data_IF_383922714798
#
_entry.id   IF_383922714798
#
_cell.length_a   1.000
_cell.length_b   1.000
_cell.length_c   1.000
_cell.angle_alpha   90.00
_cell.angle_beta   90.00
_cell.angle_gamma   90.00
#
_symmetry.space_group_name_H-M   'P 1'
#
loop_
_entity.id
_entity.type
_entity.pdbx_description
1 polymer ?
#
# COMPACT_ATOMS: atom_id res chain seq x y z
N UNK A 1 -7.76 13.22 10.69
CA UNK A 1 -7.58 14.23 11.32
C UNK A 1 -7.83 14.96 12.81
N UNK A 2 -9.11 14.51 12.94
CA UNK A 2 -9.72 14.84 14.48
C UNK A 2 -9.47 13.85 15.71
N UNK A 3 -9.38 12.82 15.24
CA UNK A 3 -9.29 11.37 16.00
C UNK A 3 -7.66 11.37 16.21
N UNK A 4 -6.49 11.80 15.60
CA UNK A 4 -5.13 11.70 15.43
C UNK A 4 -5.10 13.04 16.05
N UNK A 5 -5.43 14.11 16.09
CA UNK A 5 -5.64 15.23 17.57
C UNK A 5 -5.96 15.15 18.65
N UNK A 6 -7.11 14.69 18.85
CA UNK A 6 -7.34 14.03 20.49
C UNK A 6 -6.59 13.33 20.57
N UNK A 7 -5.93 12.09 20.11
CA UNK A 7 -5.14 11.45 20.78
C UNK A 7 -3.51 11.99 21.29
N UNK A 8 -3.38 13.05 20.66
CA UNK A 8 -1.79 13.39 21.40
C UNK A 8 -2.37 14.59 21.87
N UNK A 9 -3.59 15.25 21.58
CA UNK A 9 -3.84 16.22 22.98
C UNK A 9 -3.79 15.29 24.49
N UNK A 10 -4.83 14.14 24.34
CA UNK A 10 -5.17 13.44 25.60
C UNK A 10 -3.77 13.02 25.80
N UNK A 11 -2.13 12.42 25.24
CA UNK A 11 -0.97 12.21 25.77
C UNK A 11 -0.49 13.46 26.59
N UNK A 12 -0.60 14.64 25.30
CA UNK A 12 0.29 15.62 26.62
C UNK A 12 -0.56 16.19 27.46
N UNK A 13 -1.65 16.21 28.14
CA UNK A 13 -2.91 16.52 29.04
C UNK A 13 -2.34 15.53 30.36
N UNK A 14 -2.22 14.23 30.11
CA UNK A 14 -2.06 13.13 30.75
C UNK A 14 -0.24 13.15 31.24
N UNK A 15 0.74 13.71 30.46
CA UNK A 15 1.76 13.26 31.40
C UNK A 15 1.95 15.31 31.26
N UNK A 16 1.10 16.50 30.92
CA UNK A 16 2.40 17.54 31.69
C UNK A 16 1.22 18.59 32.27
N UNK A 17 -0.35 17.84 32.33
CA UNK A 17 -1.69 18.40 32.89
C UNK A 17 -1.68 20.25 32.63
N UNK A 18 -1.05 20.20 31.33
CA UNK A 18 -0.69 21.80 31.01
C UNK A 18 -0.96 21.86 29.30
N UNK A 19 -2.52 22.48 29.22
CA UNK A 19 -3.11 22.95 27.73
C UNK A 19 -2.45 23.30 26.48
N UNK A 20 -1.09 24.10 26.64
CA UNK A 20 -0.02 24.69 25.71
C UNK A 20 0.69 23.55 25.04
N UNK A 21 1.55 22.58 25.82
CA UNK A 21 2.13 21.66 25.41
C UNK A 21 0.88 20.78 24.08
N UNK A 22 0.16 20.71 24.25
CA UNK A 22 -1.12 19.70 23.33
C UNK A 22 -0.98 20.34 22.15
N UNK A 23 -1.11 21.98 22.31
CA UNK A 23 -1.17 22.69 20.65
C UNK A 23 0.18 22.73 19.85
N UNK A 24 1.37 22.72 20.86
CA UNK A 24 2.55 22.23 19.44
C UNK A 24 2.38 21.16 18.91
N UNK A 25 1.92 19.93 19.98
CA UNK A 25 1.81 18.69 19.10
C UNK A 25 0.69 18.34 17.83
N UNK A 26 -0.30 19.48 17.64
CA UNK A 26 -1.59 19.55 17.13
C UNK A 26 -0.99 20.08 15.40
N UNK A 27 0.21 21.25 15.61
CA UNK A 27 0.96 21.58 14.63
C UNK A 27 1.66 20.40 13.40
N UNK A 28 1.82 19.07 13.98
CA UNK A 28 2.11 18.27 13.47
C UNK A 28 1.33 17.53 12.57
N UNK A 29 -0.21 18.11 12.43
CA UNK A 29 -1.29 17.74 11.81
C UNK A 29 -1.09 18.10 10.12
N UNK A 30 -0.24 19.15 9.71
CA UNK A 30 -0.24 19.10 8.43
C UNK A 30 1.23 18.37 7.79
N UNK A 31 1.22 17.41 8.20
CA UNK A 31 1.88 16.37 7.37
C UNK A 31 1.05 15.19 6.98
N UNK A 32 -0.66 15.22 7.51
CA UNK A 32 -1.11 14.12 7.07
C UNK A 32 -1.52 13.79 5.97
N UNK A 33 -2.01 15.31 5.19
CA UNK A 33 -2.47 14.97 3.59
C UNK A 33 -1.92 14.64 2.70
N UNK A 34 -0.01 14.83 2.70
CA UNK A 34 0.56 13.75 1.69
C UNK A 34 1.06 12.69 2.01
N UNK A 35 1.01 12.07 3.32
CA UNK A 35 0.70 10.37 3.23
C UNK A 35 -0.26 10.06 2.73
N UNK A 36 -1.68 10.53 3.06
CA UNK A 36 -2.99 9.90 2.51
C UNK A 36 -2.87 9.63 0.71
N UNK A 37 -2.56 10.71 0.06
CA UNK A 37 -2.74 10.77 -1.63
C UNK A 37 -1.25 9.65 -2.00
N UNK A 38 -0.12 9.47 -0.93
CA UNK A 38 0.36 8.07 -1.10
C UNK A 38 -0.05 6.70 -0.91
N UNK A 39 -0.83 6.63 -0.14
CA UNK A 39 -1.51 5.27 0.36
C UNK A 39 -2.19 5.31 -0.74
N UNK A 40 -3.47 6.41 -1.17
CA UNK A 40 -4.36 6.01 -1.70
C UNK A 40 -3.59 5.72 -3.20
N UNK A 41 -2.26 6.03 -3.77
CA UNK A 41 -1.90 5.69 -4.97
C UNK A 41 -1.24 4.55 -5.26
N UNK A 42 -0.73 3.94 -3.97
CA UNK A 42 -0.48 3.14 -3.83
C UNK A 42 -1.17 1.68 -3.62
N UNK A 43 -2.53 1.59 -3.34
CA UNK A 43 -3.66 1.17 -2.88
C UNK A 43 -4.29 1.12 -4.62
N UNK A 44 -3.98 2.00 -5.59
CA UNK A 44 -4.71 2.08 -6.68
C UNK A 44 -4.00 1.13 -7.87
N UNK A 45 -2.31 1.44 -7.93
CA UNK A 45 -1.41 0.34 -8.57
C UNK A 45 -1.47 -0.82 -7.87
N UNK A 46 -1.78 -1.19 -6.60
CA UNK A 46 -1.84 -2.53 -6.61
C UNK A 46 -2.96 -3.34 -7.10
N UNK A 47 -4.29 -2.37 -7.25
CA UNK A 47 -5.68 -3.13 -7.32
C UNK A 47 -5.57 -3.44 -9.06
N UNK A 48 -4.36 -2.00 -9.79
CA UNK A 48 -4.23 -2.19 -11.12
C UNK A 48 -3.35 -3.47 -11.42
N UNK A 49 -2.72 -3.79 -10.42
CA UNK A 49 -1.58 -5.09 -10.97
C UNK A 49 -2.28 -6.24 -10.54
N UNK A 50 -3.00 -6.11 -9.84
CA UNK A 50 -3.99 -8.07 -9.35
C UNK A 50 -5.09 -7.64 -10.81
N UNK A 51 -5.69 -6.63 -11.29
CA UNK A 51 -6.42 -6.68 -12.43
C UNK A 51 -5.17 -6.82 -13.60
N UNK A 52 -4.18 -6.59 -13.77
CA UNK A 52 -3.73 -6.93 -14.93
C UNK A 52 -3.17 -8.67 -14.64
N UNK A 53 -2.80 -9.19 -13.91
CA UNK A 53 -2.41 -10.40 -13.32
C UNK A 53 -3.73 -11.11 -14.35
N UNK A 54 -4.93 -10.84 -13.91
CA UNK A 54 -6.22 -11.49 -14.37
C UNK A 54 -5.97 -11.40 -16.03
N UNK A 55 -6.20 -10.19 -16.25
CA UNK A 55 -5.51 -10.16 -18.05
C UNK A 55 -4.72 -10.91 -18.82
N UNK A 56 -3.80 -10.81 -17.92
CA UNK A 56 -2.71 -12.00 -18.98
C UNK A 56 -2.83 -13.49 -18.54
N UNK A 57 -3.59 -13.68 -17.74
CA UNK A 57 -3.84 -15.32 -17.64
C UNK A 57 -5.29 -15.18 -18.40
N UNK A 58 -6.17 -14.94 -18.77
CA UNK A 58 -6.96 -14.68 -19.69
C UNK A 58 -6.39 -14.67 -21.04
N UNK A 59 -5.30 -14.24 -21.31
CA UNK A 59 -4.70 -13.87 -22.27
C UNK A 59 -3.88 -15.42 -22.85
N UNK A 60 -3.46 -15.59 -21.84
CA UNK A 60 -2.22 -16.51 -21.85
C UNK A 60 -3.52 -18.05 -22.04
N UNK A 61 -4.40 -17.96 -22.13
CA UNK A 61 -5.40 -19.07 -22.48
C UNK A 61 -6.11 -18.84 -23.65
N UNK A 62 -6.26 -17.51 -23.91
CA UNK A 62 -6.75 -17.21 -25.52
C UNK A 62 -5.46 -17.80 -26.43
N UNK A 63 -3.81 -17.42 -26.16
CA UNK A 63 -3.66 -17.72 -26.91
C UNK A 63 -2.76 -19.11 -27.08
N UNK A 64 -2.80 -19.95 -25.76
CA UNK A 64 -3.11 -21.60 -25.88
C UNK A 64 -3.77 -22.10 -26.47
N UNK A 65 -5.22 -21.73 -26.88
CA UNK A 65 -6.57 -22.02 -27.68
C UNK A 65 -6.06 -21.54 -29.10
N UNK A 66 -4.85 -20.94 -29.59
CA UNK A 66 -4.71 -20.87 -31.00
C UNK A 66 -4.57 -19.45 -31.21
N UNK A 67 -5.70 -18.95 -30.57
CA UNK A 67 -6.02 -17.07 -31.10
C UNK A 67 -4.48 -16.46 -31.44
N UNK A 68 -4.50 -15.42 -32.23
CA UNK A 68 -3.17 -14.56 -32.43
C UNK A 68 -3.40 -13.62 -31.73
N UNK A 69 -2.48 -13.03 -31.08
CA UNK A 69 -1.89 -12.02 -29.62
C UNK A 69 -3.00 -10.83 -30.31
N UNK A 70 -2.97 -10.38 -31.34
CA UNK A 70 -4.31 -9.29 -30.97
C UNK A 70 -5.66 -9.78 -31.28
N UNK A 71 -6.16 -11.11 -31.26
CA UNK A 71 -7.54 -11.22 -30.94
C UNK A 71 -7.25 -11.84 -29.44
N UNK A 72 -6.77 -12.06 -28.94
CA UNK A 72 -6.54 -12.37 -27.89
C UNK A 72 -6.50 -11.25 -26.75
N UNK A 73 -5.86 -10.36 -26.88
CA UNK A 73 -6.08 -8.79 -26.66
C UNK A 73 -6.92 -8.14 -26.56
N UNK A 74 -8.12 -8.04 -28.06
CA UNK A 74 -9.59 -7.90 -28.12
C UNK A 74 -10.62 -8.11 -26.92
N UNK A 75 -10.32 -9.89 -27.39
CA UNK A 75 -10.99 -10.50 -26.38
C UNK A 75 -11.10 -10.81 -25.03
N UNK A 76 -9.72 -10.40 -24.65
CA UNK A 76 -9.88 -10.20 -23.36
C UNK A 76 -10.10 -9.08 -22.13
N UNK A 77 -10.69 -7.79 -23.27
CA UNK A 77 -11.87 -6.56 -22.72
C UNK A 77 -13.06 -7.36 -22.58
N UNK A 78 -13.29 -8.04 -23.02
CA UNK A 78 -15.01 -8.56 -23.14
C UNK A 78 -14.63 -9.71 -21.54
N UNK A 79 -13.75 -10.99 -21.43
CA UNK A 79 -13.32 -11.68 -20.63
C UNK A 79 -13.63 -11.00 -18.76
N UNK A 80 -12.55 -9.81 -19.70
CA UNK A 80 -12.44 -8.70 -17.89
C UNK A 80 -13.65 -7.87 -17.42
N UNK A 81 -14.38 -7.66 -18.86
CA UNK A 81 -15.94 -7.20 -18.07
C UNK A 81 -16.90 -8.29 -17.85
N UNK A 82 -16.97 -9.49 -18.43
CA UNK A 82 -17.54 -10.34 -17.56
C UNK A 82 -17.21 -10.81 -16.58
N UNK A 83 -15.92 -10.73 -16.34
CA UNK A 83 -15.77 -11.37 -14.52
C UNK A 83 -15.80 -10.00 -13.47
N UNK A 84 -16.29 -8.81 -13.96
CA UNK A 84 -16.51 -7.76 -13.32
C UNK A 84 -17.29 -6.72 -14.18
N UNK A 85 -18.61 -7.15 -14.18
CA UNK A 85 -19.59 -6.01 -14.83
C UNK A 85 -20.06 -4.56 -14.20
N UNK A 86 -19.61 -4.83 -13.31
CA UNK A 86 -19.86 -3.49 -12.29
C UNK A 86 -18.88 -2.54 -11.90
N UNK A 87 -17.48 -2.88 -12.44
CA UNK A 87 -16.50 -2.31 -12.26
C UNK A 87 -15.43 -2.00 -13.96
N UNK A 88 -16.44 -0.19 -13.93
CA UNK A 88 -15.18 0.41 -14.53
C UNK A 88 -13.87 0.52 -14.26
N UNK A 89 -13.08 -0.94 -14.34
CA UNK A 89 -11.47 -0.68 -13.88
C UNK A 89 -10.51 0.26 -14.69
N UNK A 90 -9.90 0.63 -14.38
CA UNK A 90 -8.28 1.17 -14.29
C UNK A 90 -8.39 0.86 -16.20
N UNK A 91 -7.66 -1.03 -15.74
CA UNK A 91 -7.46 -1.96 -16.63
C UNK A 91 -7.92 -1.68 -17.89
N UNK A 92 -9.99 -1.69 -17.50
CA UNK A 92 -10.45 -1.98 -18.94
C UNK A 92 -10.52 -1.00 -19.44
N UNK A 93 -10.21 -0.01 -19.06
CA UNK A 93 -10.36 1.20 -19.86
C UNK A 93 -9.53 1.28 -20.61
N UNK A 94 -8.07 1.16 -20.43
CA UNK A 94 -7.00 1.03 -21.46
C UNK A 94 -6.43 -0.55 -21.88
N UNK A 95 -7.38 -1.43 -21.81
CA UNK A 95 -7.06 -2.48 -22.55
C UNK A 95 -8.45 -1.84 -23.63
N UNK A 96 -9.72 -1.42 -23.29
CA UNK A 96 -10.52 -1.01 -24.63
C UNK A 96 -9.59 0.54 -25.70
N UNK A 97 -8.69 1.29 -24.79
CA UNK A 97 -7.92 1.75 -25.74
C UNK A 97 -6.82 0.95 -26.27
N UNK A 98 -6.28 -0.07 -25.71
CA UNK A 98 -5.56 -1.20 -26.86
C UNK A 98 -5.81 -1.47 -28.06
N UNK A 99 -7.21 -2.40 -27.61
CA UNK A 99 -8.34 -2.48 -28.30
C UNK A 99 -8.43 -1.76 -29.83
N UNK A 100 -8.73 -0.58 -29.35
CA UNK A 100 -9.12 0.72 -30.50
C UNK A 100 -8.43 1.06 -31.41
N UNK A 101 -6.89 1.33 -30.87
CA UNK A 101 -5.61 1.25 -31.44
C UNK A 101 -5.29 0.44 -32.39
N UNK A 102 -5.72 -0.75 -32.01
CA UNK A 102 -5.57 -2.18 -32.82
C UNK A 102 -6.26 -1.71 -33.88
N UNK A 103 -7.63 -1.90 -33.63
CA UNK A 103 -8.60 -2.09 -34.55
C UNK A 103 -8.42 -0.48 -35.69
N UNK A 104 -7.56 0.48 -35.15
CA UNK A 104 -7.12 1.74 -36.26
C UNK A 104 -5.88 1.24 -36.86
N UNK A 105 -5.21 0.46 -36.21
CA UNK A 105 -3.95 -0.54 -37.43
C UNK A 105 -2.90 -0.08 -37.06
N UNK A 106 -2.72 0.48 -35.70
CA UNK A 106 -1.86 0.88 -35.05
C UNK A 106 -1.24 -0.56 -34.17
N UNK A 107 0.55 -1.05 -34.47
CA UNK A 107 1.10 -1.82 -33.80
C UNK A 107 0.44 -2.05 -32.22
N UNK A 108 0.33 -3.32 -31.76
CA UNK A 108 0.32 -3.76 -30.69
C UNK A 108 1.87 -3.15 -30.04
N UNK A 109 2.25 -3.05 -30.32
CA UNK A 109 3.78 -2.74 -29.56
C UNK A 109 3.42 -1.52 -29.35
N UNK A 110 3.70 -0.41 -30.11
CA UNK A 110 3.43 0.78 -29.43
C UNK A 110 1.78 1.33 -28.57
N UNK A 111 1.23 0.46 -28.76
CA UNK A 111 -0.31 0.55 -27.87
C UNK A 111 0.27 0.09 -26.59
N UNK A 112 0.57 -0.68 -26.58
CA UNK A 112 1.49 -1.39 -25.17
C UNK A 112 2.16 -0.54 -24.48
N UNK A 113 3.45 -0.01 -25.62
CA UNK A 113 4.34 0.94 -24.71
C UNK A 113 3.78 1.76 -23.74
N UNK A 114 2.75 2.58 -24.78
CA UNK A 114 1.81 3.73 -24.01
C UNK A 114 1.40 3.83 -22.93
N UNK A 115 0.85 2.42 -23.11
CA UNK A 115 -0.18 1.93 -21.93
C UNK A 115 0.84 1.73 -20.51
N UNK A 116 2.28 1.48 -20.82
CA UNK A 116 3.13 0.84 -19.86
C UNK A 116 3.48 2.32 -19.29
N UNK A 117 3.99 3.23 -20.00
CA UNK A 117 4.50 4.36 -19.36
C UNK A 117 3.24 5.68 -18.73
N UNK A 118 1.94 5.27 -19.00
CA UNK A 118 0.59 6.08 -18.63
C UNK A 118 0.42 5.18 -17.08
N UNK A 119 0.48 3.71 -16.98
CA UNK A 119 0.45 2.65 -15.98
C UNK A 119 1.78 3.19 -14.45
N UNK A 120 2.62 3.59 -15.04
CA UNK A 120 4.28 3.67 -14.34
C UNK A 120 4.21 2.76 -13.24
N UNK A 121 3.75 1.37 -13.60
CA UNK A 121 4.17 -0.05 -12.88
C UNK A 121 5.21 -0.63 -13.52
N UNK A 122 6.02 -1.17 -12.27
CA UNK A 122 7.28 -1.91 -13.16
C UNK A 122 6.96 -3.02 -13.57
N UNK A 123 5.92 -3.75 -12.98
CA UNK A 123 5.63 -4.99 -13.75
C UNK A 123 5.00 -5.40 -15.23
N UNK A 124 4.27 -3.47 -15.16
CA UNK A 124 3.42 -3.54 -16.98
C UNK A 124 4.65 -2.98 -17.73
N UNK A 125 6.00 -2.61 -17.18
CA UNK A 125 6.93 -1.82 -17.92
C UNK A 125 7.57 -3.04 -18.47
N UNK A 126 7.75 -3.94 -17.48
CA UNK A 126 8.67 -5.39 -17.93
C UNK A 126 8.02 -6.13 -18.77
N UNK A 127 6.33 -6.11 -18.42
CA UNK A 127 5.95 -6.99 -19.70
C UNK A 127 5.82 -6.66 -20.67
N UNK A 128 6.13 -5.28 -20.92
CA UNK A 128 5.86 -4.55 -21.99
C UNK A 128 7.03 -4.89 -23.10
N UNK A 129 8.35 -4.46 -22.43
CA UNK A 129 9.76 -4.43 -23.11
C UNK A 129 9.45 -6.36 -23.53
N UNK A 130 9.44 -6.93 -22.10
CA UNK A 130 9.65 -8.41 -22.79
C UNK A 130 8.73 -9.02 -24.48
N UNK A 131 7.35 -8.38 -23.89
CA UNK A 131 6.70 -8.62 -25.10
C UNK A 131 7.25 -8.29 -26.38
N UNK A 132 7.12 -7.04 -26.43
CA UNK A 132 7.86 -6.74 -27.73
C UNK A 132 9.30 -6.99 -28.34
N UNK A 133 9.47 -7.02 -26.97
CA UNK A 133 11.37 -7.75 -27.69
C UNK A 133 11.31 -9.34 -28.35
N UNK A 134 10.27 -10.14 -27.69
CA UNK A 134 9.54 -11.47 -28.03
C UNK A 134 8.79 -11.63 -29.25
N UNK A 135 8.22 -10.34 -29.52
CA UNK A 135 7.62 -10.24 -30.88
C UNK A 135 7.98 -10.10 -31.89
N UNK A 136 9.30 -9.12 -31.85
CA UNK A 136 10.04 -9.20 -32.56
C UNK A 136 10.94 -10.40 -32.99
N UNK A 137 11.43 -10.97 -31.91
CA UNK A 137 12.26 -11.94 -32.51
C UNK A 137 11.15 -13.64 -33.00
N UNK A 138 10.58 -13.31 -32.65
CA UNK A 138 9.49 -14.00 -33.14
C UNK A 138 9.44 -15.48 -31.96
N UNK A 139 9.63 -15.15 -30.38
CA UNK A 139 9.64 -15.98 -29.58
C UNK A 139 8.87 -16.29 -29.32
N UNK A 140 8.30 -17.47 -27.90
CA UNK A 140 6.89 -18.11 -27.61
C UNK A 140 6.15 -16.33 -26.68
N UNK A 141 5.15 -16.13 -27.40
CA UNK A 141 4.63 -15.07 -26.60
C UNK A 141 3.42 -15.70 -25.76
N UNK A 142 3.06 -16.85 -25.45
CA UNK A 142 2.28 -18.00 -24.82
C UNK A 142 3.35 -18.40 -23.46
N UNK A 143 4.56 -18.02 -23.26
CA UNK A 143 5.29 -18.40 -22.61
C UNK A 143 5.79 -16.75 -21.68
N UNK A 144 5.95 -16.16 -22.86
CA UNK A 144 5.88 -14.61 -21.63
C UNK A 144 5.02 -14.19 -20.75
N UNK A 145 3.43 -14.34 -21.56
CA UNK A 145 2.43 -14.21 -21.13
C UNK A 145 2.01 -14.76 -19.80
N UNK A 146 2.27 -16.57 -20.28
CA UNK A 146 2.20 -17.12 -18.54
C UNK A 146 3.11 -16.85 -17.77
N UNK A 147 4.53 -16.91 -18.11
CA UNK A 147 5.73 -16.21 -17.17
C UNK A 147 5.28 -15.11 -16.67
N UNK A 148 4.98 -14.09 -16.98
CA UNK A 148 4.40 -12.84 -16.13
C UNK A 148 3.50 -12.92 -15.41
N UNK A 149 2.67 -13.59 -15.93
CA UNK A 149 1.30 -13.78 -14.96
C UNK A 149 1.66 -14.32 -13.90
N UNK A 150 2.27 -15.57 -14.12
CA UNK A 150 2.42 -16.13 -12.68
C UNK A 150 3.59 -15.38 -11.93
N UNK A 151 4.79 -14.20 -12.45
CA UNK A 151 5.56 -13.57 -11.43
C UNK A 151 4.99 -12.71 -11.02
N UNK A 152 3.98 -11.73 -11.42
CA UNK A 152 3.19 -10.61 -10.67
C UNK A 152 2.18 -11.60 -10.18
N UNK A 153 1.49 -12.71 -9.94
CA UNK A 153 0.69 -13.56 -8.87
C UNK A 153 1.94 -13.99 -7.86
N UNK A 154 3.22 -14.28 -7.38
CA UNK A 154 3.66 -14.42 -6.81
C UNK A 154 4.16 -13.43 -5.83
N UNK A 155 4.58 -12.58 -6.73
CA UNK A 155 4.64 -11.20 -5.82
C UNK A 155 3.89 -10.79 -5.02
N UNK A 156 2.36 -10.84 -5.58
CA UNK A 156 1.16 -10.30 -4.73
C UNK A 156 0.99 -11.36 -3.67
N UNK A 157 1.23 -12.56 -4.25
CA UNK A 157 1.01 -13.34 -3.13
C UNK A 157 1.68 -13.03 -1.38
N UNK A 158 2.90 -12.70 -2.25
CA UNK A 158 4.38 -12.79 -1.23
C UNK A 158 3.77 -11.11 -0.44
N UNK A 159 3.18 -10.12 -1.10
CA UNK A 159 2.95 -8.76 -0.33
C UNK A 159 1.79 -9.24 -0.17
N UNK A 160 0.81 -10.00 0.07
CA UNK A 160 -0.42 -10.35 1.23
C UNK A 160 0.09 -11.22 2.59
N UNK A 161 1.40 -11.90 2.06
CA UNK A 161 1.55 -13.08 3.54
C UNK A 161 2.28 -11.63 4.19
N UNK A 162 3.02 -10.68 3.69
CA UNK A 162 3.75 -9.57 4.26
C UNK A 162 2.92 -8.66 4.68
N UNK A 163 1.69 -8.28 4.26
CA UNK A 163 1.13 -7.35 5.04
C UNK A 163 -0.01 -8.30 6.02
N UNK A 164 -0.32 -9.40 5.82
CA UNK A 164 -0.60 -10.37 7.33
C UNK A 164 0.28 -10.41 8.12
N UNK A 165 1.61 -10.51 8.35
CA UNK A 165 2.38 -10.31 9.29
C UNK A 165 2.99 -8.93 9.39
N UNK A 166 2.89 -7.91 9.30
CA UNK A 166 2.89 -6.65 9.56
C UNK A 166 1.70 -6.36 10.25
N UNK A 167 0.55 -6.36 10.10
CA UNK A 167 -0.60 -6.53 11.03
C UNK A 167 -0.64 -6.90 11.99
N UNK A 168 -0.54 -8.04 12.32
CA UNK A 168 -0.37 -8.86 13.44
C UNK A 168 0.85 -8.01 14.49
N UNK A 169 2.10 -7.72 13.65
CA UNK A 169 2.70 -7.00 14.54
C UNK A 169 2.69 -6.10 14.63
N UNK A 170 1.66 -5.22 14.20
CA UNK A 170 0.92 -3.82 14.26
C UNK A 170 0.50 -4.08 15.85
N UNK A 171 -0.52 -4.73 15.39
CA UNK A 171 -1.39 -5.07 16.62
C UNK A 171 -0.95 -5.16 18.00
N UNK A 172 -0.13 -6.36 17.78
CA UNK A 172 1.05 -6.26 18.95
C UNK A 172 1.80 -5.21 19.79
N UNK A 173 2.63 -4.23 18.78
CA UNK A 173 3.15 -2.86 18.98
C UNK A 173 2.02 -2.36 19.86
N UNK A 174 1.05 -2.03 19.24
CA UNK A 174 -0.04 -1.03 19.37
C UNK A 174 -0.52 -1.65 21.22
N UNK A 175 -0.68 -2.80 21.03
CA UNK A 175 -1.32 -3.16 22.81
C UNK A 175 -0.01 -2.73 23.71
N UNK A 176 1.49 -2.93 23.48
CA UNK A 176 2.94 -2.97 24.04
C UNK A 176 2.86 -1.52 24.38
N UNK A 177 2.47 -0.74 23.38
CA UNK A 177 2.65 1.23 23.40
C UNK A 177 1.44 1.31 24.71
N UNK A 178 0.10 0.79 24.35
CA UNK A 178 -0.71 0.97 25.32
C UNK A 178 -0.45 1.00 26.60
N UNK A 179 0.54 -0.65 27.13
CA UNK A 179 0.33 -0.90 28.20
C UNK A 179 0.57 0.20 29.33
N UNK A 180 1.95 0.72 29.13
CA UNK A 180 2.21 1.92 29.97
C UNK A 180 1.47 3.24 30.26
N UNK A 181 0.61 3.30 29.87
CA UNK A 181 -0.60 4.40 29.86
C UNK A 181 -1.62 3.64 30.35
N UNK A 182 -1.68 2.67 30.17
CA UNK A 182 -2.91 2.01 31.06
C UNK A 182 -2.64 1.77 32.92
N UNK A 183 -1.10 0.88 32.80
CA UNK A 183 -0.82 0.91 34.19
C UNK A 183 -0.61 2.16 35.02
N UNK A 184 0.04 3.19 33.95
CA UNK A 184 0.20 4.48 34.89
C UNK A 184 -0.92 5.53 35.85
N UNK A 185 -2.20 5.00 34.46
CA UNK A 185 -3.29 5.73 34.97
C UNK A 185 -3.94 4.62 36.07
N UNK A 186 -4.01 3.20 36.13
CA UNK A 186 -4.36 2.74 37.07
C UNK A 186 -3.55 3.01 38.56
N UNK A 187 -1.96 3.20 38.38
CA UNK A 187 -1.65 3.84 39.88
C UNK A 187 -2.07 4.96 40.27
N UNK A 188 -2.47 5.85 39.25
CA UNK A 188 -3.07 6.76 39.75
C UNK A 188 -4.61 7.33 40.50
N UNK A 189 -5.06 5.72 39.91
CA UNK A 189 -6.52 5.88 40.55
C UNK A 189 -6.58 5.25 41.73
N UNK A 190 -5.28 4.40 41.81
CA UNK A 190 -5.42 3.17 43.32
C UNK A 190 -4.64 3.46 44.18
N UNK A 191 -3.57 4.10 43.78
CA UNK A 191 -2.63 4.94 44.53
C UNK A 191 -1.76 6.38 44.26
N UNK A 192 -2.72 7.36 44.49
CA UNK A 192 -1.85 8.93 43.94
C UNK A 192 -1.34 8.90 44.72
N UNK A 193 -0.75 8.90 46.22
CA UNK A 193 0.29 9.38 47.42
C UNK A 193 1.47 8.57 46.51
N UNK A 194 1.62 7.55 45.98
CA UNK A 194 2.73 6.93 45.61
C UNK A 194 3.43 7.76 44.24
N UNK A 195 1.92 8.40 43.47
CA UNK A 195 3.04 8.91 42.59
C UNK A 195 3.11 10.73 42.07
N UNK A 196 2.62 11.22 43.75
CA UNK A 196 2.55 12.61 43.90
C UNK A 196 4.19 13.25 43.89
N UNK A 197 5.23 12.39 43.64
CA UNK A 197 6.87 12.49 43.92
C UNK A 197 7.00 12.44 42.47
N UNK A 198 6.23 11.69 41.63
CA UNK A 198 6.47 11.94 40.08
C UNK A 198 6.19 13.01 39.10
N UNK A 199 5.06 13.66 40.15
CA UNK A 199 4.87 15.23 39.76
C UNK A 199 5.24 16.20 39.94
N UNK A 200 6.27 16.27 40.62
CA UNK A 200 6.61 17.35 41.68
C UNK A 200 8.60 17.23 41.09
N UNK A 201 8.90 18.51 41.49
CA UNK A 201 10.44 18.89 40.99
C UNK A 201 11.27 18.32 40.32
N UNK A 202 12.31 16.82 40.73
CA UNK A 202 13.20 16.00 39.98
C UNK A 202 11.84 14.70 38.86
N UNK A 203 10.57 14.72 39.99
CA UNK A 203 9.67 13.94 39.04
C UNK A 203 9.41 14.39 37.30
N UNK A 204 8.72 15.58 37.31
CA UNK A 204 9.60 16.10 36.05
C UNK A 204 10.09 15.77 34.84
N UNK A 205 11.86 15.40 35.61
CA UNK A 205 12.88 15.11 34.37
C UNK A 205 12.67 13.68 34.33
N UNK A 206 12.43 12.59 35.03
CA UNK A 206 11.97 11.04 35.33
C UNK A 206 10.78 11.16 34.06
N UNK A 207 9.61 11.61 34.12
CA UNK A 207 8.53 11.61 33.43
C UNK A 207 9.24 11.75 31.80
N UNK A 208 9.85 13.12 31.38
CA UNK A 208 10.14 13.77 30.55
C UNK A 208 11.15 12.68 29.68
N UNK A 209 12.16 11.99 30.18
CA UNK A 209 13.08 10.69 30.01
C UNK A 209 12.09 9.57 29.63
N UNK A 210 11.25 8.97 30.14
CA UNK A 210 10.41 7.72 30.03
C UNK A 210 9.60 8.20 29.32
N UNK A 211 8.94 9.52 28.80
CA UNK A 211 8.20 9.60 27.85
C UNK A 211 9.09 10.21 26.05
N UNK A 212 10.46 10.49 26.63
CA UNK A 212 11.54 10.44 25.19
C UNK A 212 12.07 8.93 24.92
N UNK A 213 12.04 8.57 25.75
CA UNK A 213 12.43 6.76 25.47
C UNK A 213 11.05 5.81 24.48
N UNK A 214 9.85 5.97 25.25
CA UNK A 214 8.58 6.01 24.45
C UNK A 214 8.61 6.26 23.30
N UNK A 215 8.84 7.68 22.92
CA UNK A 215 9.48 8.37 21.34
C UNK A 215 10.05 7.53 20.53
N UNK A 216 11.12 7.25 21.30
CA UNK A 216 12.27 6.67 20.60
C UNK A 216 11.79 5.21 19.99
N UNK A 217 11.44 4.07 20.85
CA UNK A 217 10.66 2.87 21.09
C UNK A 217 9.43 3.13 19.88
N UNK A 218 8.84 4.10 19.80
CA UNK A 218 7.67 4.00 18.55
C UNK A 218 8.25 4.38 17.15
N UNK A 219 9.54 5.42 17.34
CA UNK A 219 10.14 5.93 16.00
C UNK A 219 10.99 4.72 15.56
N UNK A 220 11.16 3.91 16.15
CA UNK A 220 11.74 2.83 15.89
C UNK A 220 11.16 1.42 14.94
N UNK A 221 10.33 1.16 16.05
CA UNK A 221 9.28 0.52 15.39
C UNK A 221 8.67 0.25 14.38
N UNK A 222 8.07 2.30 14.09
CA UNK A 222 7.95 2.38 12.52
C UNK A 222 8.41 2.38 11.84
N UNK A 223 9.88 2.23 12.24
CA UNK A 223 11.13 2.44 11.03
C UNK A 223 11.21 0.85 10.42
N UNK A 224 11.39 0.12 11.53
CA UNK A 224 11.19 -1.26 11.16
C UNK A 224 9.92 -1.72 10.38
N UNK A 225 8.74 -1.54 10.58
CA UNK A 225 7.22 -1.81 10.18
C UNK A 225 7.37 -1.46 8.65
N UNK A 226 7.80 -0.44 8.21
CA UNK A 226 7.85 0.40 7.04
C UNK A 226 8.67 -0.36 5.94
N UNK A 227 8.21 -1.87 5.83
CA UNK A 227 8.65 -2.68 4.93
C UNK A 227 8.10 -1.92 3.49
N UNK A 228 8.86 -1.31 2.70
CA UNK A 228 8.30 -1.34 0.85
C UNK A 228 8.86 -2.67 0.64
N UNK A 229 7.40 -3.18 -0.27
CA UNK A 229 7.64 -3.94 -1.07
C UNK A 229 7.46 -4.05 -2.44
#
# INVERSE_FOLDING_TARGET
>A
MLVSGSLFFGIGLLFYHHWMAGMILATGCIWVPRFWTKVLLDRRRMTLSLHFKQALYALSSALAAGKSVENGFKESVEDLRMLNPEADTDLIREFTILRTRMEYGQPIEEALQDFSERAQIEDITNFADVFITCKRTGGDLVEVVRRTSTVIGEKLDIQQDIMVAVAQKRFESKVMFAAPFIFLLFLNLTANDFMEPLYSGLGYLISTGTLAVLVCCYLWIHRIMDIKV
#
